data_IF_374887088374
#
_entry.id   IF_374887088374
#
_cell.length_a   1.000
_cell.length_b   1.000
_cell.length_c   1.000
_cell.angle_alpha   90.00
_cell.angle_beta   90.00
_cell.angle_gamma   90.00
#
_symmetry.space_group_name_H-M   'P 1'
#
loop_
_entity.id
_entity.type
_entity.pdbx_description
1 polymer ?
#
# COMPACT_ATOMS: atom_id res chain seq x y z
N UNK A 1 11.36 -22.90 31.73
CA UNK A 1 11.62 -23.81 30.33
C UNK A 1 10.32 -22.65 29.49
N UNK A 2 9.34 -23.47 29.96
CA UNK A 2 8.23 -22.96 28.90
C UNK A 2 7.70 -21.38 28.74
N UNK A 3 7.80 -20.27 29.63
CA UNK A 3 8.10 -19.17 29.66
C UNK A 3 9.07 -18.52 28.95
N UNK A 4 10.11 -18.86 28.86
CA UNK A 4 11.55 -18.23 27.72
C UNK A 4 11.23 -18.66 26.55
N UNK A 5 10.24 -19.81 25.52
CA UNK A 5 9.49 -19.83 24.90
C UNK A 5 8.48 -18.97 24.06
N UNK A 6 7.48 -18.65 25.34
CA UNK A 6 6.50 -18.10 25.03
C UNK A 6 7.16 -16.47 24.94
N UNK A 7 8.17 -16.22 25.55
CA UNK A 7 8.69 -14.85 25.69
C UNK A 7 9.10 -14.40 24.16
N UNK A 8 9.90 -15.71 23.95
CA UNK A 8 11.20 -15.58 22.27
C UNK A 8 9.74 -15.37 20.90
N UNK A 9 8.94 -16.14 21.22
CA UNK A 9 7.58 -16.21 20.18
C UNK A 9 6.98 -14.87 20.38
N UNK A 10 6.36 -14.50 21.33
CA UNK A 10 5.94 -13.22 21.50
C UNK A 10 6.73 -11.99 20.95
N UNK A 11 8.09 -12.02 21.26
CA UNK A 11 8.80 -10.91 20.45
C UNK A 11 9.23 -11.06 19.03
N UNK A 12 9.25 -12.42 18.77
CA UNK A 12 9.20 -12.71 16.80
C UNK A 12 7.72 -12.07 16.23
N UNK A 13 6.78 -12.16 16.99
CA UNK A 13 5.39 -11.94 16.46
C UNK A 13 5.13 -10.17 16.55
N UNK A 14 5.72 -9.61 17.02
CA UNK A 14 5.98 -7.83 17.62
C UNK A 14 6.89 -7.91 16.44
N UNK A 15 7.99 -8.40 16.01
CA UNK A 15 8.95 -8.21 15.11
C UNK A 15 8.51 -8.38 13.73
N UNK A 16 7.59 -9.25 13.46
CA UNK A 16 7.01 -9.46 12.47
C UNK A 16 6.02 -8.34 11.83
N UNK A 17 5.40 -8.58 13.01
CA UNK A 17 4.05 -7.53 12.93
C UNK A 17 4.62 -5.97 12.31
N UNK A 18 5.74 -5.33 13.20
CA UNK A 18 6.07 -3.92 13.22
C UNK A 18 6.63 -4.08 11.72
N UNK A 19 7.28 -4.82 10.89
CA UNK A 19 7.83 -5.05 9.52
C UNK A 19 6.61 -4.99 8.48
N UNK A 20 5.69 -5.61 9.39
CA UNK A 20 4.33 -6.01 7.79
C UNK A 20 3.90 -4.67 7.92
N UNK A 21 3.87 -3.56 9.03
CA UNK A 21 3.34 -2.29 9.10
C UNK A 21 4.08 -1.42 8.49
N UNK A 22 5.77 -1.32 8.73
CA UNK A 22 6.82 -0.42 7.92
C UNK A 22 6.55 -1.00 6.61
N UNK A 23 6.73 -1.81 6.23
CA UNK A 23 6.81 -2.34 4.33
C UNK A 23 5.11 -1.82 3.55
N UNK A 24 4.16 -1.65 4.48
CA UNK A 24 2.91 -1.21 3.76
C UNK A 24 2.59 0.38 4.55
N UNK A 25 3.31 1.17 5.20
CA UNK A 25 3.19 2.27 5.50
C UNK A 25 3.50 3.70 4.09
N UNK A 26 2.93 4.37 4.07
CA UNK A 26 2.45 5.26 2.63
C UNK A 26 3.42 6.20 2.80
N UNK A 27 4.12 6.04 1.91
CA UNK A 27 5.71 7.55 1.76
C UNK A 27 4.60 8.89 1.24
N UNK A 28 4.32 9.54 2.65
CA UNK A 28 3.81 10.99 2.05
C UNK A 28 4.66 11.93 1.20
N UNK A 29 5.52 12.18 1.11
CA UNK A 29 6.92 12.97 0.06
C UNK A 29 6.70 12.61 -1.23
N UNK A 30 6.09 11.25 -1.43
CA UNK A 30 6.50 10.69 -2.94
C UNK A 30 5.03 11.48 -3.69
N UNK A 31 6.09 11.89 -5.14
CA UNK A 31 5.73 12.94 -5.83
C UNK A 31 4.32 11.81 -6.64
N UNK A 32 3.71 12.92 -7.00
CA UNK A 32 2.35 11.90 -7.53
C UNK A 32 2.43 12.86 -9.05
N UNK A 33 2.21 11.64 -9.94
CA UNK A 33 1.68 11.95 -11.52
C UNK A 33 0.57 12.87 -11.40
N UNK A 34 1.24 13.70 -12.72
CA UNK A 34 -0.28 14.71 -12.71
C UNK A 34 -1.10 14.67 -14.14
N UNK A 35 -1.18 13.51 -14.35
CA UNK A 35 -2.10 12.52 -15.42
C UNK A 35 -1.62 11.14 -15.18
N UNK A 36 -3.12 10.41 -15.42
CA UNK A 36 -2.70 9.00 -14.73
C UNK A 36 -1.92 8.65 -16.58
N UNK A 37 -1.58 7.41 -16.16
CA UNK A 37 -0.59 6.69 -16.46
C UNK A 37 -1.19 6.04 -17.81
N UNK A 38 -2.71 5.28 -17.32
CA UNK A 38 -3.48 4.08 -17.98
C UNK A 38 -3.95 5.00 -19.25
N UNK A 39 -4.88 6.08 -18.67
CA UNK A 39 -5.85 7.09 -19.57
C UNK A 39 -6.02 7.95 -19.92
N UNK A 40 -4.59 8.77 -19.31
CA UNK A 40 -3.77 10.17 -19.76
C UNK A 40 -4.78 11.42 -19.05
N UNK A 41 -6.25 10.92 -17.86
CA UNK A 41 -6.81 11.98 -17.56
C UNK A 41 -6.04 13.14 -16.51
N UNK A 42 -6.27 14.09 -16.28
CA UNK A 42 -5.83 14.79 -15.14
C UNK A 42 -5.87 14.37 -14.18
N UNK A 43 -5.43 13.90 -13.13
CA UNK A 43 -5.21 13.98 -11.75
C UNK A 43 -5.77 14.97 -10.74
N UNK A 44 -6.75 14.43 -10.15
CA UNK A 44 -6.95 15.83 -9.11
C UNK A 44 -5.78 16.48 -7.97
N UNK A 45 -5.85 17.58 -7.91
CA UNK A 45 -4.94 17.85 -6.59
C UNK A 45 -5.48 16.96 -5.29
N UNK A 46 -6.76 16.98 -5.36
CA UNK A 46 -7.16 16.49 -4.30
C UNK A 46 -6.82 14.78 -3.72
N UNK A 47 -6.99 14.30 -5.12
CA UNK A 47 -6.30 13.14 -5.27
C UNK A 47 -4.65 13.10 -5.16
N UNK A 48 -4.08 13.94 -5.42
CA UNK A 48 -2.41 13.66 -4.84
C UNK A 48 -2.15 13.86 -3.62
N UNK A 49 -2.67 14.19 -2.97
CA UNK A 49 -3.14 15.01 -1.81
C UNK A 49 -3.61 13.76 -0.74
N UNK A 50 -4.34 13.33 -0.70
CA UNK A 50 -5.25 12.23 -0.31
C UNK A 50 -3.59 10.77 -0.05
N UNK A 51 -3.28 10.42 -1.63
CA UNK A 51 -2.95 9.59 -1.89
C UNK A 51 -1.18 9.92 -2.16
N UNK A 52 -0.56 10.33 -1.64
CA UNK A 52 1.28 11.12 -2.14
C UNK A 52 1.99 9.90 -3.33
N UNK A 53 2.25 9.97 -4.02
CA UNK A 53 2.85 9.02 -5.02
C UNK A 53 1.84 8.44 -6.30
N UNK A 54 0.68 8.89 -6.55
CA UNK A 54 -0.17 8.01 -6.98
C UNK A 54 0.07 8.22 -8.72
N UNK A 55 -0.34 7.21 -9.49
CA UNK A 55 0.16 7.53 -10.96
C UNK A 55 -0.68 6.50 -11.56
N UNK A 56 -1.66 6.59 -11.31
CA UNK A 56 -3.08 5.82 -11.83
C UNK A 56 -4.31 7.29 -10.94
N UNK A 57 -5.09 7.42 -11.94
CA UNK A 57 -6.63 7.62 -11.38
C UNK A 57 -7.39 6.51 -10.86
N UNK A 58 -8.73 7.10 -10.03
CA UNK A 58 -9.72 6.12 -9.23
C UNK A 58 -9.98 5.17 -9.80
N UNK A 59 -10.69 5.54 -11.14
CA UNK A 59 -11.25 4.38 -11.81
C UNK A 59 -10.35 3.39 -13.15
N UNK A 60 -9.20 3.71 -13.37
CA UNK A 60 -8.06 2.74 -13.74
C UNK A 60 -7.57 1.74 -12.72
N UNK A 61 -7.07 2.79 -11.72
CA UNK A 61 -7.08 2.23 -10.38
C UNK A 61 -7.99 1.01 -9.62
N UNK A 62 -9.10 1.52 -9.72
CA UNK A 62 -9.80 0.01 -9.35
C UNK A 62 -10.16 -1.11 -10.26
N UNK A 63 -10.57 -0.63 -11.70
CA UNK A 63 -9.99 -1.57 -12.23
C UNK A 63 -9.07 -2.66 -12.37
N UNK A 64 -7.66 -2.18 -12.29
CA UNK A 64 -6.80 -3.05 -11.91
C UNK A 64 -6.38 -4.03 -10.31
N UNK A 65 -6.99 -3.15 -9.50
CA UNK A 65 -7.48 -4.28 -8.30
C UNK A 65 -8.58 -5.01 -8.32
N UNK A 66 -9.64 -4.89 -9.59
CA UNK A 66 -10.96 -5.75 -9.57
C UNK A 66 -9.63 -7.28 -10.49
N UNK A 67 -9.42 -6.76 -11.65
CA UNK A 67 -8.27 -7.40 -12.32
C UNK A 67 -6.96 -8.46 -11.77
N UNK A 68 -6.90 -7.91 -10.34
CA UNK A 68 -5.53 -8.94 -9.69
C UNK A 68 -5.95 -9.58 -9.07
N UNK A 69 -7.42 -9.28 -8.00
CA UNK A 69 -8.05 -10.41 -7.02
C UNK A 69 -9.27 -11.16 -8.41
N UNK A 70 -8.79 -10.89 -9.38
CA UNK A 70 -9.63 -12.21 -9.96
C UNK A 70 -8.57 -13.22 -10.93
N UNK A 71 -7.58 -12.56 -10.86
CA UNK A 71 -6.47 -13.68 -11.75
C UNK A 71 -5.70 -14.18 -10.16
N UNK A 72 -5.87 -13.48 -9.26
CA UNK A 72 -5.54 -14.26 -8.14
C UNK A 72 -6.10 -15.32 -6.98
N UNK A 73 -7.54 -15.64 -7.68
CA UNK A 73 -8.48 -16.69 -7.38
C UNK A 73 -8.37 -17.72 -8.34
#
# INVERSE_FOLDING_TARGET
>A
MASEIIDQASALETMMREQAIQAHRINRDAVSAVKCEECGDRLPEARRKAYPGCTTCVSCQEEWEILIRQRRG
#
